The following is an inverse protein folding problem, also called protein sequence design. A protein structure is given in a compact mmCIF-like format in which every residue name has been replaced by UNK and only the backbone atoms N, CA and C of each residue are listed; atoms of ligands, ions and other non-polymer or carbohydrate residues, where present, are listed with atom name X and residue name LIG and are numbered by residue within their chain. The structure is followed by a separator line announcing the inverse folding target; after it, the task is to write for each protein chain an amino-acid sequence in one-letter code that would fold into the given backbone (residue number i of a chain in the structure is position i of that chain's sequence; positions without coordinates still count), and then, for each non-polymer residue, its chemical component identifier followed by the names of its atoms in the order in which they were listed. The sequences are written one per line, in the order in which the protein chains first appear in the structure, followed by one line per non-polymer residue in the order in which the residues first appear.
data_IF_557817320824
#
_entry.id   IF_557817320824
#
_cell.length_a   1.000
_cell.length_b   1.000
_cell.length_c   1.000
_cell.angle_alpha   90.00
_cell.angle_beta   90.00
_cell.angle_gamma   90.00
#
_symmetry.space_group_name_H-M   'P 1'
#
loop_
_entity.id
_entity.type
_entity.pdbx_description
1 polymer ?
#
# COMPACT_ATOMS: atom_id res chain seq x y z
N UNK A 1 9.25 20.68 -17.84
CA UNK A 1 10.35 19.74 -16.89
C UNK A 1 11.46 19.99 -16.88
N UNK A 2 12.49 19.19 -16.35
CA UNK A 2 13.64 19.81 -15.50
C UNK A 2 14.34 18.90 -16.64
N UNK A 3 15.16 20.29 -17.25
CA UNK A 3 16.74 19.46 -18.29
C UNK A 3 17.18 18.96 -16.90
N UNK A 4 17.45 17.79 -18.02
CA UNK A 4 18.53 16.83 -17.39
C UNK A 4 19.64 17.35 -17.71
N UNK A 5 20.89 17.23 -16.66
CA UNK A 5 22.43 17.67 -18.09
C UNK A 5 22.76 16.32 -18.38
N UNK A 6 23.54 17.04 -19.02
CA UNK A 6 24.29 15.72 -20.23
C UNK A 6 25.24 14.69 -19.08
N UNK A 7 25.33 14.93 -18.20
CA UNK A 7 26.33 14.97 -17.02
C UNK A 7 25.37 13.94 -16.06
N UNK A 8 23.73 14.02 -15.82
CA UNK A 8 23.25 13.47 -15.15
C UNK A 8 22.21 12.29 -15.86
N UNK A 9 22.65 12.27 -17.22
CA UNK A 9 22.45 11.45 -18.57
C UNK A 9 23.33 10.00 -18.02
N UNK A 10 24.21 10.75 -18.45
CA UNK A 10 25.86 9.71 -18.53
C UNK A 10 25.62 9.00 -16.96
N UNK A 11 25.09 9.49 -16.12
CA UNK A 11 24.95 9.41 -14.78
C UNK A 11 23.71 8.16 -14.65
N UNK A 12 23.13 8.18 -15.10
CA UNK A 12 21.75 7.32 -15.26
C UNK A 12 21.68 6.20 -15.98
N UNK A 13 22.19 6.39 -17.10
CA UNK A 13 23.04 5.29 -18.20
C UNK A 13 23.85 4.19 -17.23
N UNK A 14 25.21 5.23 -16.39
CA UNK A 14 25.63 3.33 -15.73
C UNK A 14 24.88 2.93 -14.68
N UNK A 15 23.77 3.98 -13.86
CA UNK A 15 22.79 3.35 -13.17
C UNK A 15 21.93 2.30 -13.61
N UNK A 16 21.18 2.22 -14.93
CA UNK A 16 20.76 1.53 -15.74
C UNK A 16 21.37 0.65 -15.92
N UNK A 17 22.52 0.56 -16.93
CA UNK A 17 23.20 -0.49 -17.21
C UNK A 17 23.54 -1.07 -15.99
N UNK A 18 24.05 -1.50 -14.74
CA UNK A 18 24.44 -1.71 -13.44
C UNK A 18 23.37 -2.49 -12.77
N UNK A 19 21.71 -1.68 -13.25
CA UNK A 19 21.22 -1.96 -12.81
C UNK A 19 20.39 -3.37 -13.60
N UNK A 20 20.61 -3.76 -14.95
CA UNK A 20 20.23 -4.63 -15.60
C UNK A 20 21.27 -5.78 -15.29
N UNK A 21 22.60 -6.27 -15.06
CA UNK A 21 23.24 -7.26 -14.73
C UNK A 21 22.61 -7.36 -13.47
N UNK A 22 22.24 -6.59 -12.24
CA UNK A 22 21.77 -6.82 -10.58
C UNK A 22 20.13 -7.65 -10.87
N UNK A 23 19.17 -6.95 -11.73
CA UNK A 23 18.08 -7.51 -11.41
C UNK A 23 18.25 -8.73 -12.55
N UNK A 24 18.70 -8.75 -13.51
CA UNK A 24 19.13 -10.49 -14.60
C UNK A 24 19.83 -11.01 -13.24
N UNK A 25 20.72 -11.00 -12.83
CA UNK A 25 21.33 -11.53 -11.91
C UNK A 25 20.21 -12.38 -10.42
N UNK A 26 19.75 -11.33 -9.80
CA UNK A 26 18.44 -11.38 -8.66
C UNK A 26 17.26 -12.48 -9.17
N UNK A 27 17.03 -12.57 -10.81
CA UNK A 27 16.07 -12.76 -11.26
C UNK A 27 16.26 -14.41 -11.34
N UNK A 28 17.81 -14.84 -11.81
CA UNK A 28 18.70 -16.61 -11.88
C UNK A 28 18.64 -16.60 -10.46
N UNK A 29 19.01 -16.13 -9.39
CA UNK A 29 18.80 -16.71 -7.66
C UNK A 29 17.70 -16.80 -7.12
N UNK A 30 16.58 -16.19 -7.74
CA UNK A 30 15.28 -16.44 -7.43
C UNK A 30 14.49 -18.01 -8.06
N UNK A 31 15.04 -17.66 -9.34
CA UNK A 31 14.25 -18.92 -9.88
C UNK A 31 14.84 -20.13 -9.70
N UNK A 32 16.41 -20.20 -9.51
CA UNK A 32 17.35 -21.36 -9.08
C UNK A 32 16.55 -21.77 -7.80
N UNK A 33 16.91 -20.74 -6.61
CA UNK A 33 16.82 -20.81 -5.48
C UNK A 33 14.94 -20.64 -4.91
N UNK A 34 14.53 -21.55 -4.36
CA UNK A 34 12.55 -20.90 -3.78
C UNK A 34 13.32 -20.63 -2.31
N UNK A 35 14.03 -20.85 -1.75
CA UNK A 35 15.15 -20.06 -0.62
C UNK A 35 14.81 -18.86 -0.70
N UNK A 36 15.70 -17.84 -1.81
CA UNK A 36 15.39 -16.45 -1.94
C UNK A 36 14.65 -15.94 -2.02
N UNK A 37 13.22 -16.65 -2.99
CA UNK A 37 12.46 -16.09 -3.27
C UNK A 37 11.33 -16.33 -2.45
N UNK A 38 10.82 -17.18 -1.60
CA UNK A 38 9.79 -16.87 -0.67
C UNK A 38 10.10 -16.47 0.64
N UNK A 39 9.23 -16.18 1.71
CA UNK A 39 9.41 -15.54 3.26
C UNK A 39 9.70 -16.89 3.70
N UNK A 40 10.93 -16.88 4.24
CA UNK A 40 11.78 -17.77 5.29
C UNK A 40 11.18 -17.49 6.44
N UNK A 41 10.87 -18.83 7.43
CA UNK A 41 10.49 -19.03 8.63
C UNK A 41 11.53 -18.86 9.60
N UNK A 42 12.88 -19.38 8.71
CA UNK A 42 14.28 -19.50 9.41
C UNK A 42 14.45 -18.70 10.34
N UNK A 43 15.11 -18.68 11.53
CA UNK A 43 16.07 -18.03 12.39
C UNK A 43 16.78 -16.84 11.74
N UNK A 44 17.31 -16.06 12.46
CA UNK A 44 17.92 -14.78 11.45
C UNK A 44 19.30 -15.40 11.33
N UNK A 45 19.56 -16.16 12.09
CA UNK A 45 21.47 -16.67 12.04
C UNK A 45 21.75 -17.57 11.31
N UNK A 46 20.60 -18.35 10.41
CA UNK A 46 21.39 -18.90 9.62
C UNK A 46 20.68 -18.55 7.82
N UNK A 47 19.96 -17.40 8.11
CA UNK A 47 19.60 -17.31 6.83
C UNK A 47 20.49 -16.40 5.96
N UNK A 48 21.32 -15.63 7.08
CA UNK A 48 22.74 -15.37 5.97
C UNK A 48 23.84 -15.78 5.72
N UNK A 49 24.18 -17.95 6.36
CA UNK A 49 24.69 -18.57 5.68
C UNK A 49 24.67 -19.19 3.97
N UNK A 50 22.72 -19.20 4.60
CA UNK A 50 22.31 -20.26 3.40
C UNK A 50 21.89 -19.21 2.13
N UNK A 51 21.65 -18.09 2.32
CA UNK A 51 21.73 -16.84 1.03
C UNK A 51 23.40 -16.94 0.53
N UNK A 52 24.64 -16.69 1.42
CA UNK A 52 25.29 -16.64 0.78
C UNK A 52 26.10 -17.73 -0.08
N UNK A 53 25.08 -18.78 0.40
CA UNK A 53 25.39 -20.16 -0.15
C UNK A 53 24.96 -19.81 -1.70
N UNK A 54 23.78 -19.71 -1.48
CA UNK A 54 22.80 -19.10 -2.61
C UNK A 54 23.37 -18.69 -3.63
N UNK A 55 24.13 -17.11 -3.41
CA UNK A 55 25.10 -16.78 -3.73
C UNK A 55 25.99 -16.69 -4.69
N UNK A 56 26.76 -18.12 -4.01
CA UNK A 56 27.80 -18.84 -4.31
C UNK A 56 28.26 -19.16 -5.54
N UNK A 57 26.69 -20.56 -5.46
CA UNK A 57 26.67 -21.22 -6.27
C UNK A 57 25.73 -20.56 -7.22
N UNK A 58 24.99 -19.67 -7.49
CA UNK A 58 24.47 -18.96 -8.69
C UNK A 58 25.78 -18.21 -9.62
N UNK A 59 26.92 -17.99 -8.77
CA UNK A 59 27.94 -17.09 -9.07
C UNK A 59 28.32 -18.35 -10.21
N UNK A 60 28.84 -19.03 -9.73
CA UNK A 60 29.48 -20.63 -10.45
C UNK A 60 28.14 -20.81 -11.24
N UNK A 61 27.19 -20.99 -11.49
CA UNK A 61 26.25 -21.62 -12.70
C UNK A 61 26.58 -20.60 -13.55
N UNK A 62 26.43 -18.90 -13.41
CA UNK A 62 26.60 -17.59 -14.15
C UNK A 62 27.79 -17.94 -15.16
N UNK A 63 28.41 -18.51 -14.48
CA UNK A 63 30.11 -18.49 -14.91
C UNK A 63 30.12 -19.59 -16.45
N UNK A 64 29.01 -20.64 -15.75
CA UNK A 64 28.91 -21.77 -16.90
C UNK A 64 27.57 -21.13 -17.84
N UNK A 65 26.89 -21.03 -17.46
CA UNK A 65 25.35 -20.17 -18.20
C UNK A 65 25.15 -18.88 -17.83
N UNK A 66 25.60 -17.88 -18.95
CA UNK A 66 25.18 -16.46 -18.75
C UNK A 66 23.96 -15.55 -18.39
N UNK A 67 24.01 -15.02 -17.87
CA UNK A 67 22.69 -14.21 -17.47
C UNK A 67 22.28 -13.46 -18.89
N UNK A 68 20.46 -13.75 -18.84
CA UNK A 68 20.28 -13.16 -19.98
C UNK A 68 19.03 -12.47 -19.88
N UNK A 69 18.18 -11.53 -20.78
CA UNK A 69 17.57 -10.79 -20.31
C UNK A 69 15.91 -11.40 -19.29
N UNK A 70 15.24 -12.84 -20.25
CA UNK A 70 14.60 -13.21 -19.42
C UNK A 70 14.47 -13.64 -17.61
N UNK A 71 15.58 -13.70 -17.10
CA UNK A 71 16.31 -13.78 -15.56
C UNK A 71 15.69 -12.32 -15.36
N UNK A 72 15.95 -11.23 -15.73
CA UNK A 72 15.05 -10.01 -15.30
C UNK A 72 14.00 -10.00 -15.25
N UNK A 73 13.37 -10.16 -16.63
CA UNK A 73 11.94 -10.40 -16.76
C UNK A 73 11.08 -11.54 -15.47
N UNK A 74 11.64 -12.38 -15.32
CA UNK A 74 11.29 -13.06 -14.23
C UNK A 74 11.60 -12.58 -12.90
N UNK A 75 12.81 -11.66 -12.24
CA UNK A 75 12.51 -11.05 -11.51
C UNK A 75 11.99 -9.53 -11.36
N UNK A 76 11.41 -9.06 -12.33
CA UNK A 76 10.09 -7.58 -12.44
C UNK A 76 8.98 -8.30 -11.98
N UNK A 77 8.79 -9.81 -12.28
CA UNK A 77 7.17 -10.77 -12.45
C UNK A 77 7.39 -10.74 -10.83
N UNK A 78 8.17 -11.60 -10.47
CA UNK A 78 7.93 -11.70 -9.11
C UNK A 78 7.89 -10.63 -7.79
N UNK A 79 8.89 -9.37 -8.08
CA UNK A 79 8.30 -8.24 -7.30
C UNK A 79 6.97 -7.93 -7.94
N UNK A 80 6.57 -7.37 -8.97
CA UNK A 80 5.23 -7.10 -9.12
C UNK A 80 4.42 -7.81 -8.20
N UNK A 81 4.24 -9.54 -7.97
CA UNK A 81 3.46 -9.81 -7.54
C UNK A 81 3.72 -9.42 -5.65
N UNK A 82 4.75 -8.92 -5.31
CA UNK A 82 5.03 -8.54 -4.01
C UNK A 82 4.27 -7.38 -3.85
N UNK A 83 4.62 -6.34 -4.26
CA UNK A 83 3.84 -5.48 -4.64
C UNK A 83 2.54 -5.59 -4.49
N UNK A 84 1.60 -6.01 -5.14
CA UNK A 84 0.32 -6.57 -5.96
C UNK A 84 -0.03 -6.90 -4.25
N UNK A 85 0.96 -8.38 -3.15
CA UNK A 85 0.21 -8.69 -2.20
C UNK A 85 -0.01 -7.57 -0.81
N UNK A 86 1.36 -6.97 -1.45
CA UNK A 86 1.54 -5.88 -0.61
C UNK A 86 -0.25 -4.29 -0.47
N UNK A 87 -0.16 -4.66 -1.97
CA UNK A 87 -1.33 -3.42 -2.19
C UNK A 87 -2.82 -4.01 -1.49
N UNK A 88 -2.71 -5.60 -2.17
CA UNK A 88 -4.22 -6.72 -1.45
C UNK A 88 -4.10 -6.31 0.49
N UNK A 89 -2.92 -6.48 1.43
CA UNK A 89 -2.99 -6.62 2.54
C UNK A 89 -3.14 -5.63 2.87
N UNK A 90 -2.87 -3.96 2.34
CA UNK A 90 -3.17 -2.69 2.66
C UNK A 90 -4.64 -2.36 2.05
N UNK A 91 -5.55 -2.50 1.27
CA UNK A 91 -7.11 -2.63 0.84
C UNK A 91 -7.74 -3.30 1.88
N UNK A 92 -7.73 -4.92 2.64
CA UNK A 92 -7.87 -5.51 3.33
C UNK A 92 -8.07 -4.73 5.16
N UNK A 93 -6.61 -4.09 5.12
CA UNK A 93 -6.73 -3.61 6.70
C UNK A 93 -7.26 -2.27 6.60
N UNK A 94 -7.58 -1.41 5.35
CA UNK A 94 -8.78 -0.57 5.34
C UNK A 94 -10.05 -1.33 5.30
N UNK A 95 -10.60 -1.44 4.44
CA UNK A 95 -11.69 -2.41 4.69
C UNK A 95 -12.40 -2.93 6.02
N UNK A 96 -11.13 -3.70 6.76
CA UNK A 96 -11.68 -4.03 7.77
C UNK A 96 -11.86 -2.63 9.16
N UNK A 97 -10.92 -1.32 9.45
CA UNK A 97 -10.84 -0.34 10.15
C UNK A 97 -12.10 0.48 9.59
N UNK A 98 -12.56 0.32 8.34
CA UNK A 98 -13.93 0.74 8.06
C UNK A 98 -15.11 0.68 8.44
N UNK A 99 -15.09 -1.04 8.45
CA UNK A 99 -15.64 -1.58 9.26
C UNK A 99 -16.29 -1.25 10.25
N UNK A 100 -14.83 -1.66 11.51
CA UNK A 100 -14.95 -1.60 12.63
C UNK A 100 -15.44 -0.23 12.84
N UNK A 101 -15.14 1.30 12.19
CA UNK A 101 -15.42 2.71 12.48
C UNK A 101 -17.17 2.40 12.45
N UNK A 102 -17.50 2.08 11.11
CA UNK A 102 -18.72 2.31 11.05
C UNK A 102 -19.86 0.87 12.17
N UNK A 103 -19.30 0.40 13.40
CA UNK A 103 -19.86 -0.19 14.17
C UNK A 103 -19.79 0.77 15.50
N UNK A 104 -18.55 1.26 15.55
CA UNK A 104 -17.54 2.23 16.60
C UNK A 104 -19.32 3.08 16.36
N UNK A 105 -19.71 3.69 15.36
CA UNK A 105 -20.43 5.03 15.06
C UNK A 105 -21.97 3.91 15.44
N UNK A 106 -22.26 3.03 14.82
CA UNK A 106 -23.48 2.76 15.41
C UNK A 106 -23.76 2.46 16.57
N UNK A 107 -23.03 2.26 17.72
CA UNK A 107 -23.00 1.97 19.41
C UNK A 107 -22.90 3.42 19.58
N UNK A 108 -21.96 4.91 19.00
CA UNK A 108 -22.68 5.80 19.93
C UNK A 108 -23.98 5.88 19.23
N UNK A 109 -24.12 6.04 17.95
CA UNK A 109 -25.68 7.26 17.90
C UNK A 109 -26.72 5.57 18.67
N UNK A 110 -26.92 4.66 19.13
CA UNK A 110 -27.87 4.07 19.60
C UNK A 110 -27.51 4.82 21.50
N UNK A 111 -26.27 4.86 22.13
CA UNK A 111 -26.54 5.13 23.17
C UNK A 111 -26.91 6.76 23.42
N UNK A 112 -27.32 7.38 22.64
CA UNK A 112 -26.72 9.08 22.06
C UNK A 112 -28.87 8.83 21.93
N UNK A 113 -29.64 7.83 21.40
CA UNK A 113 -30.71 7.66 21.24
C UNK A 113 -31.56 6.57 22.28
N UNK A 114 -30.89 5.94 23.45
CA UNK A 114 -31.49 5.76 24.11
C UNK A 114 -31.49 6.73 25.35
N UNK A 115 -30.19 7.75 25.50
CA UNK A 115 -30.31 8.32 26.33
C UNK A 115 -30.99 9.91 26.06
N UNK A 116 -31.53 10.00 25.11
CA UNK A 116 -32.46 11.13 24.27
C UNK A 116 -33.93 10.84 24.66
N UNK A 117 -34.37 10.07 25.09
CA UNK A 117 -35.59 9.51 25.34
C UNK A 117 -36.82 10.16 26.66
N UNK A 118 -36.41 11.36 27.29
CA UNK A 118 -37.12 11.92 28.41
C UNK A 118 -36.87 13.65 27.75
N UNK A 119 -37.36 14.17 26.97
CA UNK A 119 -38.12 15.78 26.97
C UNK A 119 -39.25 15.54 26.33
N UNK A 120 -39.88 15.40 26.88
CA UNK A 120 -41.51 15.64 26.88
C UNK A 120 -42.39 16.57 27.19
N UNK A 121 -43.28 17.12 26.31
CA UNK A 121 -44.34 17.73 26.02
C UNK A 121 -43.92 19.49 26.42
N UNK A 122 -44.02 20.13 24.80
CA UNK A 122 -45.41 21.38 24.86
C UNK A 122 -45.49 21.38 23.80
N UNK A 123 -46.51 20.90 23.00
CA UNK A 123 -46.56 21.49 21.71
C UNK A 123 -47.90 22.74 22.61
N UNK A 124 -47.37 24.10 22.18
CA UNK A 124 -49.17 24.99 22.10
C UNK A 124 -48.63 25.60 20.25
N UNK A 125 -49.85 25.36 20.04
CA UNK A 125 -50.26 26.43 18.32
C UNK A 125 -50.19 27.60 19.16
N UNK A 126 -50.49 28.89 18.59
CA UNK A 126 -50.73 29.77 18.48
C UNK A 126 -50.79 30.30 16.97
N UNK A 127 -51.49 29.92 16.01
CA UNK A 127 -51.99 31.06 14.51
C UNK A 127 -52.47 32.03 15.26
N UNK A 128 -52.10 33.08 15.47
CA UNK A 128 -52.55 34.29 15.46
C UNK A 128 -52.56 35.37 13.62
N UNK A 129 -54.05 35.95 13.34
CA UNK A 129 -53.55 36.30 11.59
C UNK A 129 -53.03 37.74 12.09
N UNK A 130 -53.08 38.80 10.83
CA UNK A 130 -52.58 39.68 10.67
C UNK A 130 -52.77 40.90 11.00
N UNK A 131 -52.76 41.72 11.96
CA UNK A 131 -53.35 42.97 12.21
C UNK A 131 -52.20 44.20 11.69
N UNK A 132 -52.99 45.10 11.17
CA UNK A 132 -52.14 46.78 10.72
C UNK A 132 -51.55 47.05 11.85
N UNK A 133 -50.33 48.23 10.98
CA UNK A 133 -50.04 49.17 11.24
C UNK A 133 -49.53 50.30 10.12
N UNK A 134 -50.91 51.11 10.21
CA UNK A 134 -50.85 52.39 9.60
C UNK A 134 -49.85 52.67 10.20
N UNK A 135 -48.92 53.34 9.50
CA UNK A 135 -47.88 55.33 9.76
C UNK A 135 -47.94 55.89 8.87
N UNK A 136 -48.87 56.66 8.47
CA UNK A 136 -48.70 58.06 7.44
C UNK A 136 -47.75 58.59 7.74
N UNK A 137 -47.65 59.77 6.65
CA UNK A 137 -47.13 61.41 6.78
C UNK A 137 -45.54 61.51 7.39
N UNK A 138 -44.75 62.38 6.23
CA UNK A 138 -45.42 63.33 4.90
C UNK A 138 -44.67 63.14 3.90
#
# INVERSE_FOLDING_TARGET
GRNISLADLSHNDKVAHDRVIVENFFGRLNQLWRITSDKLRLGRDLYDDKFRLCLGLTNVHVSHCPLRQDNGDWYRRSQNKLIQLGQLLKQKRRLAQEKYRAKKRRRLSSTLADLGGEADASEDAMTQPPSQRVLSEG
#
